data_IF_635590453596
#
_entry.id   IF_635590453596
#
_cell.length_a   1.000
_cell.length_b   1.000
_cell.length_c   1.000
_cell.angle_alpha   90.00
_cell.angle_beta   90.00
_cell.angle_gamma   90.00
#
_symmetry.space_group_name_H-M   'P 1'
#
loop_
_entity.id
_entity.type
_entity.pdbx_description
1 polymer ?
#
# COMPACT_ATOMS: atom_id res chain seq x y z
N UNK A 1 -0.69 -31.54 -13.65
CA UNK A 1 -0.27 -30.66 -12.90
C UNK A 1 -1.14 -28.96 -13.42
N UNK A 2 -1.58 -29.01 -12.57
CA UNK A 2 -2.90 -27.59 -12.62
C UNK A 2 -2.03 -26.20 -13.03
N UNK A 3 -2.61 -25.35 -14.14
CA UNK A 3 -1.24 -24.13 -13.85
C UNK A 3 -2.36 -23.79 -12.47
N UNK A 4 -1.83 -23.13 -11.43
CA UNK A 4 -2.16 -22.06 -10.51
C UNK A 4 -2.09 -20.80 -11.25
N UNK A 5 -3.27 -20.41 -12.01
CA UNK A 5 -3.91 -19.26 -11.67
C UNK A 5 -3.65 -18.53 -10.56
N UNK A 6 -2.65 -17.62 -10.66
CA UNK A 6 -2.89 -16.89 -8.74
C UNK A 6 -3.83 -15.67 -9.66
N UNK A 7 -5.33 -16.37 -8.69
CA UNK A 7 -6.64 -15.40 -8.94
C UNK A 7 -6.38 -14.07 -8.19
N UNK A 8 -5.43 -13.14 -8.73
CA UNK A 8 -5.82 -11.67 -8.48
C UNK A 8 -7.27 -11.24 -8.84
N UNK A 9 -7.74 -10.87 -7.50
CA UNK A 9 -9.30 -10.69 -7.63
C UNK A 9 -8.71 -8.98 -8.53
N UNK A 10 -10.12 -8.71 -9.38
CA UNK A 10 -10.39 -7.71 -10.02
C UNK A 10 -10.40 -6.64 -9.19
N UNK A 11 -9.53 -5.65 -9.37
CA UNK A 11 -10.86 -4.30 -9.42
C UNK A 11 -11.56 -3.73 -8.38
N UNK A 12 -12.96 -3.88 -8.78
CA UNK A 12 -14.12 -3.65 -7.99
C UNK A 12 -13.85 -4.77 -6.76
N UNK A 13 -13.59 -6.15 -7.10
CA UNK A 13 -13.82 -7.41 -6.00
C UNK A 13 -12.90 -7.17 -5.06
N UNK A 14 -11.47 -6.34 -5.06
CA UNK A 14 -10.41 -5.79 -3.76
C UNK A 14 -11.24 -4.71 -3.29
N UNK A 15 -12.00 -4.09 -3.79
CA UNK A 15 -12.44 -2.59 -3.43
C UNK A 15 -14.02 -2.96 -2.39
N UNK A 16 -14.60 -4.13 -2.66
CA UNK A 16 -15.41 -4.55 -1.96
C UNK A 16 -15.60 -5.73 -0.77
N UNK A 17 -14.58 -6.67 -1.29
CA UNK A 17 -14.51 -7.42 -0.19
C UNK A 17 -12.84 -7.45 1.08
N UNK A 18 -12.05 -6.25 0.62
CA UNK A 18 -11.07 -5.82 1.12
C UNK A 18 -11.06 -4.51 0.99
N UNK A 19 -12.31 -3.58 1.78
CA UNK A 19 -12.06 -2.10 1.86
C UNK A 19 -11.53 -1.69 2.38
N UNK A 20 -10.26 -2.15 3.37
CA UNK A 20 -10.09 -1.51 4.26
C UNK A 20 -8.33 -1.27 3.47
N UNK A 21 -8.03 -0.46 3.40
CA UNK A 21 -6.63 -0.28 2.67
C UNK A 21 -5.95 0.69 3.14
N UNK A 22 -4.21 0.17 3.69
CA UNK A 22 -3.15 0.97 4.44
C UNK A 22 -2.71 1.37 2.95
N UNK A 23 -2.00 2.67 2.51
CA UNK A 23 -0.73 2.86 2.37
C UNK A 23 0.56 2.86 2.23
N UNK A 24 1.57 2.50 1.63
CA UNK A 24 3.01 2.79 2.05
C UNK A 24 3.56 3.68 0.91
N UNK A 25 4.70 3.96 1.28
CA UNK A 25 5.49 4.23 -0.08
C UNK A 25 5.97 3.02 -1.18
N UNK A 26 5.88 3.28 -1.79
CA UNK A 26 6.21 1.27 -3.16
C UNK A 26 7.51 1.14 -2.32
N UNK A 27 8.80 2.73 -2.38
CA UNK A 27 10.20 2.45 -2.49
C UNK A 27 10.72 1.77 -1.14
N UNK A 28 9.33 2.20 -0.27
CA UNK A 28 9.61 1.40 1.05
C UNK A 28 9.27 -0.20 1.01
N UNK A 29 8.70 -0.50 0.28
CA UNK A 29 7.81 -1.88 0.30
C UNK A 29 8.79 -2.83 -0.18
N UNK A 30 10.10 -2.87 -0.74
CA UNK A 30 11.33 -3.55 -1.19
C UNK A 30 12.28 -4.19 -0.57
N UNK A 31 12.97 -4.80 -0.69
CA UNK A 31 13.92 -5.86 -0.49
C UNK A 31 13.92 -6.08 0.94
N UNK A 32 14.80 -5.79 2.21
CA UNK A 32 14.50 -6.15 3.36
C UNK A 32 13.24 -5.53 4.28
N UNK A 33 12.55 -4.65 3.46
CA UNK A 33 11.55 -4.22 3.93
C UNK A 33 10.02 -5.13 3.82
N UNK A 34 10.13 -5.90 2.62
CA UNK A 34 9.20 -6.85 1.88
C UNK A 34 9.44 -7.85 3.07
N UNK A 35 10.57 -8.45 3.39
CA UNK A 35 10.81 -9.68 4.14
C UNK A 35 10.38 -9.06 5.70
N UNK A 36 10.33 -8.17 6.47
CA UNK A 36 9.55 -7.66 7.75
C UNK A 36 8.00 -7.79 7.64
N UNK A 37 7.61 -7.32 6.52
CA UNK A 37 6.09 -6.90 5.82
C UNK A 37 5.92 -8.56 5.85
N UNK A 38 6.26 -9.12 5.11
CA UNK A 38 5.72 -10.88 5.02
C UNK A 38 5.57 -11.35 6.03
N UNK A 39 7.08 -11.23 7.10
CA UNK A 39 7.27 -12.17 8.24
C UNK A 39 5.93 -11.59 8.91
N UNK A 40 5.58 -10.54 9.62
CA UNK A 40 5.15 -9.71 10.14
C UNK A 40 3.77 -10.33 10.11
N UNK A 41 3.15 -10.20 8.82
CA UNK A 41 1.62 -10.69 7.96
C UNK A 41 1.24 -12.20 7.97
N UNK A 42 2.80 -12.79 7.84
CA UNK A 42 2.04 -14.23 8.32
C UNK A 42 2.39 -14.63 9.76
N UNK A 43 3.02 -13.84 11.04
CA UNK A 43 3.27 -14.10 11.98
C UNK A 43 1.79 -13.84 12.61
N UNK A 44 0.87 -12.75 12.55
CA UNK A 44 -0.64 -11.98 12.57
C UNK A 44 -1.56 -12.68 12.11
N UNK A 45 -1.19 -13.59 11.12
CA UNK A 45 -2.43 -14.43 10.42
C UNK A 45 -3.09 -13.19 9.31
N UNK A 46 -2.35 -12.37 8.79
CA UNK A 46 -2.92 -11.08 8.00
C UNK A 46 -2.84 -11.41 6.36
N UNK A 47 -4.10 -11.62 6.22
CA UNK A 47 -4.52 -12.06 4.90
C UNK A 47 -5.17 -10.84 3.93
N UNK A 48 -4.53 -10.43 3.12
CA UNK A 48 -4.09 -9.33 2.50
C UNK A 48 -4.13 -9.57 0.57
N UNK A 49 -4.14 -8.36 -0.05
CA UNK A 49 -4.27 -8.04 -1.63
C UNK A 49 -3.14 -6.89 -1.42
N UNK A 50 -2.07 -6.68 -2.44
CA UNK A 50 -1.52 -5.73 -2.90
C UNK A 50 -2.33 -5.03 -3.94
N UNK A 51 -1.94 -3.58 -4.24
CA UNK A 51 -2.34 -2.77 -5.22
C UNK A 51 -1.19 -1.35 -5.49
N UNK A 52 -1.53 -1.15 -6.11
CA UNK A 52 -0.80 0.35 -6.51
C UNK A 52 -1.21 1.35 -7.01
N UNK A 53 -1.13 2.74 -6.46
CA UNK A 53 -1.65 3.42 -6.42
C UNK A 53 -0.47 4.93 -6.55
N UNK A 54 -0.76 5.68 -7.73
CA UNK A 54 -0.18 7.13 -7.52
C UNK A 54 -0.45 8.33 -6.92
N UNK A 55 -0.19 8.59 -5.92
CA UNK A 55 -0.36 9.69 -5.18
C UNK A 55 0.26 10.91 -5.98
N UNK A 56 -0.99 12.27 -6.13
CA UNK A 56 -0.27 13.17 -7.11
C UNK A 56 -0.29 14.71 -5.91
N UNK A 57 0.03 15.18 -5.95
CA UNK A 57 0.39 16.73 -5.34
C UNK A 57 0.33 17.47 -6.67
N UNK A 58 -0.35 19.16 -5.84
CA UNK A 58 -0.72 19.91 -7.42
C UNK A 58 0.16 21.13 -7.61
N UNK A 59 1.37 20.43 -7.44
CA UNK A 59 2.55 20.87 -8.08
C UNK A 59 3.24 20.15 -8.93
N UNK A 60 2.32 18.84 -9.45
CA UNK A 60 3.14 17.90 -10.48
C UNK A 60 3.99 16.74 -9.90
N UNK A 61 3.92 16.88 -8.60
CA UNK A 61 4.80 15.65 -7.73
C UNK A 61 4.01 14.48 -7.89
N UNK A 62 4.72 13.41 -8.05
CA UNK A 62 4.10 12.18 -7.34
C UNK A 62 5.11 10.96 -6.98
N UNK A 63 4.12 10.60 -6.40
CA UNK A 63 4.47 9.37 -5.05
C UNK A 63 4.15 7.96 -5.40
N UNK A 64 5.09 6.85 -5.62
CA UNK A 64 4.11 5.49 -5.58
C UNK A 64 4.04 4.70 -4.54
N UNK A 65 2.20 4.20 -4.38
CA UNK A 65 1.51 3.84 -3.23
C UNK A 65 1.76 2.12 -3.25
N UNK A 66 2.13 1.62 -2.72
CA UNK A 66 1.69 0.36 -2.15
C UNK A 66 0.20 0.08 -1.01
N UNK A 67 -0.95 -0.67 -2.01
CA UNK A 67 -1.65 -0.80 -0.99
C UNK A 67 -2.12 -1.62 -0.26
N UNK A 68 -2.23 -2.04 0.93
CA UNK A 68 -2.54 -3.06 1.40
C UNK A 68 -3.97 -3.55 1.90
N UNK A 69 -4.76 -3.91 1.03
CA UNK A 69 -6.09 -4.40 1.24
C UNK A 69 -6.39 -5.34 2.31
N UNK A 70 -6.85 -5.32 3.18
CA UNK A 70 -7.56 -6.01 4.48
C UNK A 70 -8.84 -5.82 4.10
N UNK A 71 -9.51 -6.95 4.62
CA UNK A 71 -11.02 -7.81 4.67
C UNK A 71 -11.75 -6.86 5.64
N UNK A 72 -11.03 -6.64 7.00
CA UNK A 72 -11.14 -6.10 8.38
C UNK A 72 -10.23 -5.12 8.83
N UNK A 73 -11.53 -3.98 9.34
CA UNK A 73 -10.51 -2.98 9.57
C UNK A 73 -9.45 -3.28 11.01
N UNK A 74 -9.71 -4.01 12.11
CA UNK A 74 -8.97 -4.26 13.12
C UNK A 74 -7.43 -4.93 12.42
N UNK A 75 -7.42 -5.46 11.46
CA UNK A 75 -6.42 -6.37 10.61
C UNK A 75 -5.71 -5.06 9.77
N UNK A 76 -6.24 -3.72 9.56
CA UNK A 76 -5.43 -2.76 9.02
C UNK A 76 -5.07 -1.82 9.57
N UNK A 77 -5.71 -1.78 10.94
CA UNK A 77 -5.70 -0.96 12.02
C UNK A 77 -4.04 -1.56 12.97
N UNK A 78 -4.17 -2.65 12.79
CA UNK A 78 -2.51 -3.51 13.35
C UNK A 78 -1.01 -3.42 12.74
N UNK A 79 -2.04 -3.44 11.28
CA UNK A 79 -0.85 -3.36 10.06
C UNK A 79 -0.09 -1.53 10.20
N UNK A 80 -1.08 -1.11 10.51
CA UNK A 80 -0.73 0.19 9.90
C UNK A 80 -0.33 1.00 11.59
N UNK A 81 -0.81 0.69 12.68
CA UNK A 81 0.06 0.85 13.74
C UNK A 81 1.24 0.50 13.88
N UNK A 82 1.85 -1.20 13.30
CA UNK A 82 3.33 -1.50 12.87
C UNK A 82 4.13 -0.72 12.24
N UNK A 83 3.35 -0.50 11.33
CA UNK A 83 4.46 -0.13 10.02
C UNK A 83 4.03 1.73 9.51
N UNK A 84 3.16 1.97 9.89
CA UNK A 84 2.64 2.98 9.54
C UNK A 84 1.77 3.27 8.16
N UNK A 85 1.99 4.82 7.44
CA UNK A 85 1.25 4.43 6.42
C UNK A 85 -0.44 5.37 6.59
N UNK A 86 -0.75 5.35 5.54
CA UNK A 86 -2.15 5.99 5.12
C UNK A 86 -3.07 5.44 5.02
N UNK A 87 -4.59 5.24 5.50
CA UNK A 87 -5.26 5.00 5.43
C UNK A 87 -5.88 5.32 4.23
N UNK A 88 -6.44 4.99 3.17
CA UNK A 88 -6.74 4.76 1.89
C UNK A 88 -8.43 4.38 1.44
N UNK A 89 -8.70 5.40 1.22
CA UNK A 89 -10.41 5.20 0.95
C UNK A 89 -10.46 4.82 -0.92
N UNK A 90 -10.90 3.94 -1.75
CA UNK A 90 -11.32 3.60 -2.73
C UNK A 90 -12.14 4.64 -3.22
N UNK A 91 -12.63 5.25 -2.49
CA UNK A 91 -13.94 6.26 -3.57
C UNK A 91 -12.57 7.68 -3.76
N UNK A 92 -11.33 7.80 -2.76
CA UNK A 92 -10.66 9.28 -3.35
C UNK A 92 -9.37 9.01 -4.53
N UNK A 93 -9.63 7.83 -5.11
CA UNK A 93 -8.92 7.61 -6.17
C UNK A 93 -9.92 8.17 -7.21
N UNK A 94 -9.07 9.27 -8.25
CA UNK A 94 -9.89 9.25 -9.69
C UNK A 94 -9.39 8.53 -10.85
N UNK A 95 -10.43 7.94 -11.60
CA UNK A 95 -10.56 7.60 -12.11
C UNK A 95 -9.34 7.09 -13.73
N UNK A 96 -8.77 6.21 -13.77
CA UNK A 96 -7.98 6.40 -15.26
C UNK A 96 -6.30 5.13 -14.69
N UNK A 97 -5.98 4.58 -15.84
CA UNK A 97 -5.04 3.31 -15.94
C UNK A 97 -3.91 3.08 -14.87
N UNK A 98 -3.75 4.18 -13.53
CA UNK A 98 -3.13 3.50 -12.30
C UNK A 98 -3.69 4.04 -11.39
N UNK A 99 -5.28 4.51 -11.04
CA UNK A 99 -5.66 4.92 -10.23
C UNK A 99 -4.88 6.06 -9.30
N UNK A 100 -5.15 7.45 -10.01
CA UNK A 100 -4.68 8.34 -9.40
C UNK A 100 -5.05 8.96 -7.72
N UNK A 101 -4.31 9.17 -7.31
CA UNK A 101 -5.05 9.84 -5.40
C UNK A 101 -4.70 10.68 -5.21
N UNK A 102 -5.33 12.02 -5.67
CA UNK A 102 -4.91 13.32 -5.63
C UNK A 102 -4.85 14.20 -4.33
N UNK A 103 -3.88 14.56 -3.82
CA UNK A 103 -3.16 14.64 -2.61
C UNK A 103 -3.66 16.52 -2.49
N UNK A 104 -4.01 17.25 -1.15
CA UNK A 104 -3.66 18.46 -0.68
C UNK A 104 -3.00 18.38 -0.14
N UNK A 105 -2.36 20.21 -0.35
CA UNK A 105 -1.07 20.28 0.53
C UNK A 105 0.57 19.96 -0.20
N UNK A 106 1.75 20.10 0.68
CA UNK A 106 2.85 20.14 0.01
C UNK A 106 3.51 19.00 -0.29
N UNK A 107 3.88 17.74 -1.23
CA UNK A 107 4.65 17.04 -0.57
C UNK A 107 6.03 16.63 -0.08
N UNK A 108 6.06 15.64 0.97
CA UNK A 108 6.97 15.91 1.49
C UNK A 108 7.35 13.88 1.60
N UNK A 109 8.66 14.05 0.70
CA UNK A 109 9.23 12.57 0.93
C UNK A 109 9.39 12.03 1.89
N UNK A 110 8.59 11.12 2.44
CA UNK A 110 8.82 10.29 3.52
C UNK A 110 9.52 9.08 3.36
N UNK A 111 10.50 9.13 4.14
CA UNK A 111 12.25 7.97 4.47
C UNK A 111 12.07 7.37 5.17
N UNK A 112 11.02 7.26 6.60
CA UNK A 112 10.80 6.43 7.35
C UNK A 112 9.13 6.27 7.61
N UNK A 113 8.85 5.01 8.04
CA UNK A 113 7.19 4.55 8.07
C UNK A 113 7.37 3.34 9.86
N UNK A 114 7.52 3.48 10.84
CA UNK A 114 7.60 3.01 11.66
C UNK A 114 8.96 1.82 11.41
N UNK A 115 8.73 0.44 11.35
CA UNK A 115 10.60 -0.05 11.25
C UNK A 115 10.94 0.07 9.80
N UNK A 116 10.14 0.75 9.38
CA UNK A 116 10.51 0.78 7.75
C UNK A 116 11.43 1.62 6.96
N UNK A 117 12.26 1.48 6.34
CA UNK A 117 13.15 2.64 6.07
C UNK A 117 13.40 2.60 4.53
N UNK A 118 13.35 3.59 3.61
CA UNK A 118 13.85 3.51 2.12
C UNK A 118 15.46 2.75 1.74
N UNK A 119 15.20 1.72 1.49
CA UNK A 119 16.93 1.71 1.50
C UNK A 119 17.43 2.23 0.79
N UNK A 120 18.86 2.05 1.18
CA UNK A 120 20.22 3.72 1.09
C UNK A 120 19.97 3.89 -0.40
N UNK A 121 20.07 3.10 -1.36
CA UNK A 121 20.32 2.87 -2.95
C UNK A 121 19.18 3.75 -3.19
N UNK A 122 18.56 3.91 -2.69
CA UNK A 122 16.85 4.97 -3.13
C UNK A 122 16.67 5.92 -2.14
N UNK A 123 17.69 6.43 -1.89
CA UNK A 123 17.82 7.63 -1.24
C UNK A 123 17.59 8.71 -1.72
N UNK A 124 18.44 8.39 -3.25
CA UNK A 124 19.09 9.71 -3.76
C UNK A 124 18.13 10.47 -4.43
#
# INVERSE_FOLDING_TARGET
>A
MAPRASYTPSPARIDREWPHQVALPDDMCCDHNFGLIAAFCRDNSLHFHTRRVQAVWPNGRYQDMRLHCFAKREKAELFQSRFGGEFFNPADREGGRRGWWPRSGVWTRLLESGPLKVPAILRD
#
